data_IF_881361235621
#
_entry.id   IF_881361235621
#
_cell.length_a   1.000
_cell.length_b   1.000
_cell.length_c   1.000
_cell.angle_alpha   90.00
_cell.angle_beta   90.00
_cell.angle_gamma   90.00
#
_symmetry.space_group_name_H-M   'P 1'
#
loop_
_entity.id
_entity.type
_entity.pdbx_description
1 polymer ?
#
# COMPACT_ATOMS: atom_id res chain seq x y z
N UNK A 1 2.27 -6.40 -32.05
CA UNK A 1 1.18 -5.48 -32.10
C UNK A 1 -0.22 -5.88 -31.39
N UNK A 2 0.35 -4.66 -30.52
CA UNK A 2 -0.55 -5.18 -29.41
C UNK A 2 -2.12 -4.93 -29.63
N UNK A 3 -3.22 -5.10 -30.44
CA UNK A 3 -3.90 -4.58 -30.67
C UNK A 3 -4.97 -4.32 -29.32
N UNK A 4 -4.89 -3.28 -29.29
CA UNK A 4 -5.95 -2.65 -27.81
C UNK A 4 -7.57 -2.78 -28.45
N UNK A 5 -8.40 -3.88 -28.19
CA UNK A 5 -9.79 -3.85 -28.70
C UNK A 5 -9.97 -2.80 -27.70
N UNK A 6 -11.24 -1.88 -28.40
CA UNK A 6 -11.40 -0.95 -27.32
C UNK A 6 -12.19 -0.59 -26.02
N UNK A 7 -11.23 -0.63 -24.90
CA UNK A 7 -12.07 -0.89 -23.69
C UNK A 7 -13.47 0.33 -23.50
N UNK A 8 -13.26 0.72 -24.79
CA UNK A 8 -14.90 2.04 -24.41
C UNK A 8 -15.94 1.27 -24.29
N UNK A 9 -16.44 0.26 -24.28
CA UNK A 9 -17.51 -0.66 -24.35
C UNK A 9 -18.19 -1.28 -23.81
N UNK A 10 -17.45 -1.53 -22.13
CA UNK A 10 -17.51 -2.37 -21.32
C UNK A 10 -17.98 -2.14 -19.88
N UNK A 11 -17.44 -0.50 -19.70
CA UNK A 11 -17.83 0.00 -18.49
C UNK A 11 -19.13 1.41 -18.40
N UNK A 12 -19.40 0.77 -17.32
CA UNK A 12 -20.54 2.08 -16.69
C UNK A 12 -19.64 3.29 -16.87
N UNK A 13 -20.79 4.24 -17.41
CA UNK A 13 -19.87 5.92 -17.07
C UNK A 13 -19.26 5.97 -15.99
N UNK A 14 -17.88 6.39 -15.46
CA UNK A 14 -17.08 7.04 -14.70
C UNK A 14 -17.99 7.62 -13.82
N UNK A 15 -18.20 7.96 -12.48
CA UNK A 15 -18.79 8.25 -11.33
C UNK A 15 -17.65 9.88 -11.61
N UNK A 16 -18.41 11.07 -11.57
CA UNK A 16 -17.94 12.34 -11.54
C UNK A 16 -17.04 12.03 -10.67
N UNK A 17 -16.04 13.43 -11.17
CA UNK A 17 -14.60 13.31 -10.28
C UNK A 17 -15.36 14.12 -8.80
N UNK A 18 -14.83 14.25 -6.96
CA UNK A 18 -15.22 14.96 -6.87
C UNK A 18 -14.19 15.98 -6.65
N UNK A 19 -14.54 17.28 -5.90
CA UNK A 19 -14.00 18.57 -6.50
C UNK A 19 -12.69 18.63 -6.08
N UNK A 20 -11.81 17.99 -5.52
CA UNK A 20 -10.49 17.94 -5.49
C UNK A 20 -9.76 17.01 -6.67
N UNK A 21 -10.57 15.82 -6.62
CA UNK A 21 -9.86 15.58 -8.40
C UNK A 21 -10.41 16.42 -9.43
N UNK A 22 -11.17 17.18 -9.45
CA UNK A 22 -11.32 18.09 -10.88
C UNK A 22 -10.73 18.93 -10.79
N UNK A 23 -10.19 20.00 -9.45
CA UNK A 23 -9.56 20.98 -9.52
C UNK A 23 -7.90 20.15 -9.82
N UNK A 24 -7.51 18.69 -9.50
CA UNK A 24 -6.32 18.48 -10.24
C UNK A 24 -6.08 18.20 -11.33
N UNK A 25 -6.91 17.68 -11.66
CA UNK A 25 -7.58 17.31 -13.55
C UNK A 25 -7.36 18.62 -14.13
N UNK A 26 -8.28 19.70 -13.77
CA UNK A 26 -8.12 21.26 -14.58
C UNK A 26 -6.58 21.21 -14.34
N UNK A 27 -6.38 21.43 -13.53
CA UNK A 27 -4.66 22.00 -13.40
C UNK A 27 -3.69 21.12 -14.55
N UNK A 28 -3.63 19.97 -14.45
CA UNK A 28 -2.93 19.05 -15.46
C UNK A 28 -3.20 19.66 -16.94
N UNK A 29 -4.89 19.60 -16.79
CA UNK A 29 -5.17 20.67 -19.17
C UNK A 29 -4.36 21.64 -18.93
N UNK A 30 -4.70 22.60 -17.71
CA UNK A 30 -3.77 23.83 -18.32
C UNK A 30 -2.00 24.11 -18.25
N UNK A 31 -1.59 22.71 -17.75
CA UNK A 31 -0.28 21.96 -18.10
C UNK A 31 0.15 22.08 -19.04
N UNK A 32 -0.52 21.27 -19.46
CA UNK A 32 -0.56 21.07 -21.35
C UNK A 32 0.13 21.89 -21.75
N UNK A 33 -0.49 23.07 -21.65
CA UNK A 33 -0.23 24.78 -22.64
C UNK A 33 1.24 25.10 -22.29
N UNK A 34 2.24 24.33 -21.48
CA UNK A 34 3.72 24.96 -20.96
C UNK A 34 3.36 25.95 -20.09
N UNK A 35 2.10 26.37 -19.31
CA UNK A 35 2.43 26.73 -18.37
C UNK A 35 3.36 25.86 -17.16
N UNK A 36 4.41 26.82 -16.54
CA UNK A 36 4.78 25.69 -15.51
C UNK A 36 3.82 25.45 -14.41
N UNK A 37 3.49 24.12 -14.13
CA UNK A 37 2.59 23.30 -13.66
C UNK A 37 3.19 23.13 -12.22
N UNK A 38 4.16 22.77 -11.97
CA UNK A 38 4.81 22.22 -10.67
C UNK A 38 5.29 23.96 -9.71
N UNK A 39 4.65 24.19 -8.68
CA UNK A 39 4.99 24.80 -7.29
C UNK A 39 6.26 24.79 -6.77
N UNK A 40 7.31 25.53 -7.55
CA UNK A 40 8.84 25.16 -6.83
C UNK A 40 9.40 26.42 -6.31
N UNK A 41 10.16 26.18 -5.15
CA UNK A 41 10.46 27.39 -4.21
C UNK A 41 11.95 27.49 -4.70
N UNK A 42 12.11 26.88 -5.82
CA UNK A 42 13.80 27.01 -6.55
C UNK A 42 14.34 26.42 -5.48
N UNK A 43 14.19 25.51 -4.45
CA UNK A 43 15.26 24.81 -3.60
C UNK A 43 15.47 23.16 -4.27
N UNK A 44 16.13 22.49 -4.05
CA UNK A 44 16.80 21.24 -4.03
C UNK A 44 16.62 20.84 -2.70
N UNK A 45 15.84 19.54 -2.85
CA UNK A 45 15.62 18.49 -1.60
C UNK A 45 17.02 17.56 -1.41
N UNK A 46 17.67 17.97 -0.14
CA UNK A 46 18.55 16.81 0.35
C UNK A 46 18.18 15.94 1.60
N UNK A 47 18.18 14.18 1.23
CA UNK A 47 18.10 13.16 2.14
C UNK A 47 19.75 13.06 2.15
N UNK A 48 20.14 12.57 3.42
CA UNK A 48 21.21 11.73 4.00
C UNK A 48 21.03 10.22 3.38
N UNK A 49 22.14 9.55 2.56
CA UNK A 49 22.34 8.71 2.32
C UNK A 49 22.10 6.97 3.56
N UNK A 50 22.20 8.23 4.68
CA UNK A 50 22.57 6.94 6.15
C UNK A 50 20.79 6.62 6.07
N UNK A 51 19.81 7.87 5.77
CA UNK A 51 18.50 7.12 6.07
C UNK A 51 18.10 5.87 4.98
N UNK A 52 18.68 5.63 4.61
CA UNK A 52 18.69 4.39 3.31
C UNK A 52 19.21 2.74 3.93
N UNK A 53 20.52 3.22 4.88
CA UNK A 53 21.37 2.11 4.99
C UNK A 53 21.23 1.57 6.55
N UNK A 54 20.70 3.09 7.42
CA UNK A 54 21.75 2.69 8.91
C UNK A 54 20.32 2.39 9.66
N UNK A 55 21.01 1.06 10.75
CA UNK A 55 19.98 0.63 11.33
C UNK A 55 19.56 0.83 12.29
N UNK A 56 19.96 1.73 12.74
CA UNK A 56 19.47 2.63 13.64
C UNK A 56 18.67 3.53 13.42
N UNK A 57 18.60 4.37 12.17
CA UNK A 57 17.25 5.27 11.65
C UNK A 57 16.37 4.43 11.51
N UNK A 58 16.64 3.10 10.60
CA UNK A 58 15.16 1.70 10.35
C UNK A 58 14.93 1.66 12.01
N UNK A 59 15.44 1.43 12.79
CA UNK A 59 14.88 1.09 14.21
C UNK A 59 13.64 2.45 14.72
N UNK A 60 14.37 3.44 14.53
CA UNK A 60 13.48 4.40 14.73
C UNK A 60 12.23 4.75 14.10
N UNK A 61 12.65 4.74 12.52
CA UNK A 61 11.18 4.66 11.84
C UNK A 61 10.01 3.56 12.12
N UNK A 62 10.39 2.31 12.62
CA UNK A 62 9.61 1.17 13.32
C UNK A 62 8.85 1.54 14.33
N UNK A 63 9.41 2.47 15.09
CA UNK A 63 9.34 2.51 16.06
C UNK A 63 8.22 3.78 16.60
N UNK A 64 8.54 4.91 15.67
CA UNK A 64 7.90 6.04 16.12
C UNK A 64 6.65 6.57 15.22
N UNK A 65 6.79 5.98 13.41
CA UNK A 65 6.60 5.85 12.28
C UNK A 65 5.58 4.95 11.90
N UNK A 66 6.16 3.39 11.68
CA UNK A 66 5.49 2.58 11.23
C UNK A 66 4.38 1.72 11.90
N UNK A 67 4.75 1.47 13.38
CA UNK A 67 3.86 0.85 14.01
C UNK A 67 2.72 2.06 14.70
N UNK A 68 3.28 3.35 14.62
CA UNK A 68 2.13 4.16 15.65
C UNK A 68 1.03 4.39 14.35
N UNK A 69 1.17 4.56 13.16
CA UNK A 69 0.19 5.31 12.05
C UNK A 69 -0.93 3.82 11.42
N UNK A 70 -1.53 3.99 11.39
CA UNK A 70 -2.37 3.00 10.14
C UNK A 70 -1.83 2.01 8.99
N UNK A 71 -1.35 1.34 9.17
CA UNK A 71 -1.09 0.29 7.88
C UNK A 71 -1.70 -0.34 7.15
N UNK A 72 -1.72 -0.56 5.79
CA UNK A 72 -2.53 -1.22 4.73
C UNK A 72 -1.81 -2.71 5.12
N UNK A 73 -2.95 -3.69 5.33
CA UNK A 73 -2.28 -4.62 5.47
C UNK A 73 -2.76 -6.31 4.93
N UNK A 74 -3.84 -5.32 3.98
CA UNK A 74 -4.25 -6.48 2.89
C UNK A 74 -5.48 -6.00 2.28
N UNK A 75 -6.36 -6.59 1.21
CA UNK A 75 -7.81 -6.44 0.58
C UNK A 75 -8.37 -7.71 1.65
N UNK A 76 -9.59 -6.97 2.43
CA UNK A 76 -10.94 -7.88 2.69
C UNK A 76 -11.15 -9.08 2.21
N UNK A 77 -11.49 -8.71 0.99
CA UNK A 77 -12.25 -9.93 0.13
C UNK A 77 -11.32 -10.64 -0.13
N UNK A 78 -9.46 -10.72 0.20
CA UNK A 78 -9.48 -12.52 0.75
C UNK A 78 -9.57 -13.18 1.44
N UNK A 79 -10.54 -12.42 2.77
CA UNK A 79 -11.22 -12.84 3.96
C UNK A 79 -12.33 -12.84 3.39
N UNK A 80 -13.41 -13.42 2.86
CA UNK A 80 -14.68 -13.03 2.64
C UNK A 80 -15.28 -13.77 3.24
N UNK A 81 -14.94 -15.45 4.04
CA UNK A 81 -16.10 -16.21 4.21
C UNK A 81 -15.98 -15.92 6.22
N UNK A 82 -16.63 -16.39 6.85
CA UNK A 82 -16.44 -15.98 8.51
C UNK A 82 -15.32 -17.57 8.66
N UNK A 83 -14.52 -17.27 9.15
CA UNK A 83 -13.14 -17.89 9.85
C UNK A 83 -12.17 -18.32 8.60
N UNK A 84 -12.12 -17.34 7.68
CA UNK A 84 -10.96 -17.46 6.77
C UNK A 84 -9.94 -16.37 7.47
N UNK A 85 -9.19 -17.14 7.58
CA UNK A 85 -7.57 -16.23 8.24
C UNK A 85 -6.10 -16.17 7.37
N UNK A 86 -5.15 -15.59 7.42
CA UNK A 86 -4.30 -15.31 6.71
C UNK A 86 -2.78 -15.03 7.81
N UNK A 87 -2.42 -15.71 7.59
CA UNK A 87 -0.56 -15.57 8.98
C UNK A 87 0.56 -14.50 8.09
N UNK A 88 0.80 -13.44 8.55
CA UNK A 88 1.93 -12.28 7.60
C UNK A 88 2.87 -12.11 8.88
N UNK A 89 4.09 -12.15 8.62
CA UNK A 89 5.16 -11.15 9.83
C UNK A 89 5.07 -9.61 8.97
N UNK A 90 4.86 -8.63 9.44
CA UNK A 90 5.64 -7.85 9.04
C UNK A 90 6.29 -6.66 10.28
N UNK A 91 7.08 -6.23 10.26
CA UNK A 91 7.77 -5.42 11.01
C UNK A 91 8.46 -6.19 12.32
N UNK A 92 8.67 -7.50 12.06
CA UNK A 92 8.82 -8.42 12.74
C UNK A 92 7.82 -8.88 13.89
N UNK A 93 6.60 -8.65 13.55
CA UNK A 93 5.76 -9.12 14.10
C UNK A 93 4.46 -10.14 13.90
N UNK A 94 4.73 -11.25 14.20
CA UNK A 94 3.57 -12.20 13.60
C UNK A 94 2.16 -12.26 13.76
N UNK A 95 1.59 -11.92 12.37
CA UNK A 95 0.52 -11.41 12.54
C UNK A 95 -1.19 -12.60 12.13
N UNK A 96 -1.80 -12.44 12.32
CA UNK A 96 -3.02 -12.92 12.05
C UNK A 96 -4.21 -12.45 11.77
N UNK A 97 -4.33 -12.73 10.46
CA UNK A 97 -5.76 -11.43 10.11
C UNK A 97 -7.09 -12.40 9.72
N UNK A 98 -7.97 -12.46 10.44
CA UNK A 98 -9.14 -13.06 10.69
C UNK A 98 -10.34 -12.47 10.48
N UNK A 99 -11.42 -13.09 9.63
CA UNK A 99 -12.24 -12.89 9.61
C UNK A 99 -13.49 -13.56 10.47
N UNK A 100 -13.68 -13.26 11.22
CA UNK A 100 -15.02 -13.42 12.77
C UNK A 100 -16.40 -13.74 12.18
N UNK A 101 -16.87 -14.48 13.23
CA UNK A 101 -18.39 -15.11 12.84
C UNK A 101 -19.31 -14.12 12.47
N UNK A 102 -19.12 -12.79 13.07
CA UNK A 102 -20.02 -11.58 12.85
C UNK A 102 -19.55 -11.15 11.77
N UNK A 103 -18.73 -11.34 10.85
CA UNK A 103 -17.94 -10.70 9.22
C UNK A 103 -16.88 -9.46 9.93
N UNK A 104 -16.43 -9.68 10.81
CA UNK A 104 -15.49 -8.38 11.50
C UNK A 104 -14.15 -8.76 11.32
N UNK A 105 -13.01 -7.85 10.48
CA UNK A 105 -12.15 -7.94 10.55
C UNK A 105 -11.07 -7.90 11.92
N UNK A 106 -10.84 -8.96 12.45
CA UNK A 106 -9.52 -9.33 13.32
C UNK A 106 -8.42 -9.35 13.02
N UNK A 107 -7.23 -7.82 13.42
CA UNK A 107 -5.86 -8.36 13.87
C UNK A 107 -5.76 -8.43 14.69
N UNK A 108 -4.71 -9.79 15.20
CA UNK A 108 -4.18 -10.55 16.42
C UNK A 108 -2.61 -10.92 16.38
N UNK A 109 -1.71 -10.64 17.33
CA UNK A 109 -1.19 -11.52 17.66
C UNK A 109 -0.66 -12.85 17.10
N UNK A 110 -0.15 -13.60 16.24
CA UNK A 110 -0.02 -15.10 15.99
C UNK A 110 1.23 -15.50 17.11
N UNK A 111 0.54 -15.52 18.35
CA UNK A 111 1.74 -15.92 19.51
C UNK A 111 0.40 -16.10 20.07
N UNK A 112 0.79 -17.94 20.85
CA UNK A 112 0.07 -18.13 21.87
C UNK A 112 0.13 -17.88 23.30
N UNK A 113 -0.97 -17.37 24.29
CA UNK A 113 -0.32 -16.82 25.39
C UNK A 113 0.02 -17.44 26.20
N UNK A 114 0.48 -19.19 26.15
CA UNK A 114 0.84 -20.21 27.41
C UNK A 114 2.62 -19.67 27.49
N UNK A 115 3.13 -19.99 25.76
CA UNK A 115 4.74 -19.92 25.56
C UNK A 115 4.97 -19.62 24.23
N UNK A 116 4.18 -18.84 23.71
CA UNK A 116 4.77 -18.26 22.85
C UNK A 116 4.81 -19.14 21.01
N UNK A 117 4.07 -19.85 21.36
CA UNK A 117 4.76 -20.86 19.65
C UNK A 117 3.32 -19.83 18.78
N UNK A 118 3.51 -20.15 17.74
CA UNK A 118 2.98 -19.29 16.40
C UNK A 118 1.54 -20.48 16.70
N UNK A 119 0.39 -19.88 16.08
CA UNK A 119 -0.99 -20.74 15.99
C UNK A 119 -1.47 -21.36 14.27
N UNK A 120 -0.81 -20.50 13.47
CA UNK A 120 -0.96 -20.56 11.84
C UNK A 120 0.35 -20.50 11.43
N UNK A 121 1.10 -21.62 11.03
CA UNK A 121 2.06 -21.79 10.60
C UNK A 121 1.55 -21.43 8.79
N UNK A 122 2.70 -21.24 8.00
CA UNK A 122 2.31 -20.98 6.66
C UNK A 122 2.09 -19.49 6.14
N UNK A 123 3.06 -18.46 5.76
CA UNK A 123 2.46 -17.22 5.23
C UNK A 123 2.06 -16.88 4.09
N UNK A 124 1.13 -16.05 4.38
CA UNK A 124 0.68 -15.72 2.95
C UNK A 124 -0.54 -16.59 2.10
N UNK A 125 -1.19 -17.62 2.68
CA UNK A 125 -2.08 -18.83 2.69
C UNK A 125 -3.17 -18.47 3.42
N UNK A 126 -4.19 -18.38 2.31
CA UNK A 126 -5.62 -17.65 3.13
C UNK A 126 -6.11 -19.46 3.42
N UNK A 127 -6.09 -19.64 4.91
CA UNK A 127 -7.03 -21.08 5.27
C UNK A 127 -8.87 -20.41 5.63
N UNK A 128 -9.24 -21.60 6.12
CA UNK A 128 -10.23 -21.25 7.07
C UNK A 128 -10.52 -22.42 8.20
N UNK A 129 -11.41 -21.85 9.09
CA UNK A 129 -11.55 -22.51 10.45
C UNK A 129 -11.88 -22.17 11.47
N UNK A 130 -12.92 -22.93 12.52
CA UNK A 130 -13.94 -22.59 13.73
C UNK A 130 -13.20 -22.14 14.68
N UNK A 131 -12.20 -22.32 15.21
CA UNK A 131 -10.78 -21.81 15.99
C UNK A 131 -9.42 -22.36 15.61
N UNK A 132 -8.59 -21.36 16.51
CA UNK A 132 -7.18 -21.73 16.53
C UNK A 132 -6.84 -22.12 17.55
N UNK A 133 -6.06 -23.41 17.50
CA UNK A 133 -5.71 -24.28 18.13
C UNK A 133 -4.29 -24.41 18.33
N UNK A 134 -3.46 -24.13 19.25
CA UNK A 134 -1.82 -24.11 19.65
C UNK A 134 -1.62 -25.80 19.14
N UNK A 135 -0.43 -25.73 18.47
CA UNK A 135 0.11 -26.49 17.82
C UNK A 135 1.29 -27.34 19.24
N UNK A 136 1.09 -26.81 20.02
CA UNK A 136 2.31 -27.17 21.08
C UNK A 136 1.75 -27.96 22.41
N UNK A 137 0.71 -27.28 22.87
CA UNK A 137 -0.19 -27.74 24.09
C UNK A 137 -1.78 -27.83 23.78
N UNK A 138 -2.09 -27.30 23.10
CA UNK A 138 -3.82 -27.47 22.28
C UNK A 138 -4.22 -26.51 22.85
N UNK A 139 -3.85 -24.99 23.55
CA UNK A 139 -4.60 -24.17 23.78
C UNK A 139 -5.04 -23.65 22.88
N UNK A 140 -6.66 -23.28 23.02
CA UNK A 140 -7.57 -23.12 21.87
C UNK A 140 -7.91 -21.88 21.95
N UNK A 141 -7.91 -20.74 21.25
CA UNK A 141 -8.93 -19.36 20.97
C UNK A 141 -10.07 -19.61 19.53
N UNK A 142 -10.81 -18.43 20.69
CA UNK A 142 -12.00 -18.12 18.81
C UNK A 142 -11.42 -17.01 18.25
N UNK A 143 -12.08 -16.80 16.78
CA UNK A 143 -11.68 -16.23 16.19
C UNK A 143 -11.35 -14.51 16.56
N UNK A 144 -11.81 -14.06 17.56
CA UNK A 144 -11.80 -13.05 18.60
C UNK A 144 -10.86 -13.36 19.26
N UNK A 145 -10.16 -14.20 19.39
CA UNK A 145 -9.01 -14.72 20.08
C UNK A 145 -8.85 -14.64 21.40
N UNK A 146 -10.05 -14.71 21.91
CA UNK A 146 -10.78 -15.42 23.28
C UNK A 146 -10.11 -16.71 23.48
N UNK A 147 -8.79 -16.89 24.43
CA UNK A 147 -9.36 -18.29 25.36
C UNK A 147 -10.53 -19.38 25.91
N UNK A 148 -10.36 -20.24 24.60
CA UNK A 148 -11.73 -21.15 24.95
C UNK A 148 -11.36 -22.38 25.55
N UNK A 149 -10.24 -23.21 25.48
CA UNK A 149 -9.86 -24.30 26.46
C UNK A 149 -8.22 -24.25 26.52
N UNK A 150 -8.01 -25.01 27.93
CA UNK A 150 -7.09 -25.22 27.98
C UNK A 150 -6.83 -26.53 28.17
N UNK A 151 -6.41 -27.97 27.61
CA UNK A 151 -6.04 -29.20 27.97
C UNK A 151 -5.62 -29.68 29.33
N UNK A 152 -5.84 -30.35 30.00
CA UNK A 152 -5.47 -30.93 31.61
C UNK A 152 -5.66 -29.64 32.37
N UNK A 153 -6.82 -28.90 32.28
CA UNK A 153 -7.10 -27.41 32.98
C UNK A 153 -6.70 -27.16 34.43
N UNK A 154 -7.10 -28.55 35.13
CA UNK A 154 -6.56 -28.62 36.56
C UNK A 154 -5.26 -28.58 36.75
N UNK A 155 -3.99 -28.46 35.54
CA UNK A 155 -2.89 -27.89 35.84
C UNK A 155 -2.80 -26.31 36.08
N UNK A 156 -3.29 -25.91 35.93
CA UNK A 156 -3.90 -24.73 35.43
C UNK A 156 -4.71 -23.93 36.77
N UNK A 157 -4.51 -24.52 38.52
CA UNK A 157 -5.90 -24.06 39.27
C UNK A 157 -6.30 -22.68 39.21
N UNK A 158 -5.30 -21.58 38.97
CA UNK A 158 -4.92 -19.75 39.07
C UNK A 158 -4.82 -19.04 37.97
N UNK A 159 -4.86 -19.86 36.39
CA UNK A 159 -4.82 -19.32 35.27
C UNK A 159 -6.60 -18.79 34.67
N UNK A 160 -6.30 -17.47 34.94
CA UNK A 160 -7.87 -16.93 34.51
C UNK A 160 -8.02 -16.62 33.01
N UNK A 161 -8.23 -17.51 32.22
CA UNK A 161 -8.79 -17.21 30.97
C UNK A 161 -9.16 -15.98 30.10
N UNK A 162 -9.76 -14.91 30.80
CA UNK A 162 -10.20 -14.29 29.91
C UNK A 162 -9.28 -12.95 29.72
N UNK A 163 -7.73 -13.07 31.01
CA UNK A 163 -6.51 -12.47 31.12
C UNK A 163 -5.63 -13.01 30.05
N UNK A 164 -5.75 -14.09 28.86
CA UNK A 164 -5.14 -15.05 28.07
C UNK A 164 -5.90 -15.07 26.98
N UNK A 165 -6.30 -13.84 26.30
CA UNK A 165 -6.66 -13.98 25.10
C UNK A 165 -5.53 -13.39 24.39
N UNK A 166 -5.66 -13.83 22.96
CA UNK A 166 -4.09 -13.33 22.06
C UNK A 166 -4.20 -11.45 21.91
N UNK A 167 -3.42 -10.90 22.10
CA UNK A 167 -3.08 -9.37 21.73
C UNK A 167 -3.75 -9.51 20.61
N UNK A 168 -4.49 -8.20 21.03
CA UNK A 168 -5.59 -7.64 19.70
C UNK A 168 -4.97 -6.33 19.10
N UNK A 169 -4.76 -6.45 17.95
CA UNK A 169 -3.97 -4.88 17.51
C UNK A 169 -5.31 -3.92 17.00
N UNK A 170 -5.24 -2.51 17.33
CA UNK A 170 -6.62 -1.82 16.49
C UNK A 170 -6.39 -1.73 14.69
N UNK A 171 -7.64 -2.55 14.40
CA UNK A 171 -7.77 -3.01 12.85
C UNK A 171 -9.29 -2.27 12.33
N UNK A 172 -9.52 -1.90 11.27
CA UNK A 172 -10.81 -1.65 10.61
C UNK A 172 -10.55 -2.27 9.29
N UNK A 173 -11.57 -2.32 8.84
CA UNK A 173 -12.17 -2.34 7.52
C UNK A 173 -12.34 -1.26 6.72
N UNK A 174 -11.61 -0.80 5.66
CA UNK A 174 -12.29 0.51 5.01
C UNK A 174 -11.41 0.39 3.74
N UNK A 175 -12.87 0.80 2.87
CA UNK A 175 -12.66 0.52 1.17
C UNK A 175 -12.26 -0.52 1.05
N UNK A 176 -12.87 -1.50 1.23
CA UNK A 176 -12.35 -3.25 1.33
C UNK A 176 -10.59 -3.39 1.39
N UNK A 177 -10.28 -2.53 2.31
CA UNK A 177 -8.85 -2.74 3.08
C UNK A 177 -8.65 -3.29 4.05
N UNK A 178 -7.63 -3.69 4.67
CA UNK A 178 -7.33 -4.20 6.16
C UNK A 178 -6.55 -3.37 6.67
N UNK A 179 -6.72 -2.30 7.42
CA UNK A 179 -6.04 -1.62 8.20
C UNK A 179 -5.95 -1.91 9.52
N UNK A 180 -4.43 -1.42 9.99
CA UNK A 180 -3.75 -1.98 11.59
C UNK A 180 -2.93 -1.02 11.86
N UNK A 181 -2.60 -0.44 13.47
CA UNK A 181 -1.83 -0.41 14.25
C UNK A 181 -1.06 -0.72 14.81
N UNK A 182 0.19 -1.28 14.57
CA UNK A 182 0.90 -2.13 14.93
C UNK A 182 2.25 -1.91 16.41
N UNK A 183 1.07 -1.22 16.99
CA UNK A 183 1.34 -0.69 18.73
C UNK A 183 0.25 -1.68 18.93
N UNK A 184 0.36 -2.70 20.21
CA UNK A 184 -0.99 -3.54 21.04
C UNK A 184 -0.94 -2.46 22.09
N UNK A 185 -0.78 -1.29 22.43
CA UNK A 185 -1.01 -0.52 23.66
C UNK A 185 -2.07 0.58 23.18
N UNK A 186 -2.18 0.68 21.65
CA UNK A 186 -2.85 1.79 21.14
C UNK A 186 -4.39 1.60 21.34
N UNK A 187 -5.18 2.20 21.29
CA UNK A 187 -6.77 1.96 22.28
C UNK A 187 -7.51 2.61 20.93
N UNK A 188 -7.45 1.71 19.23
CA UNK A 188 -8.15 2.46 18.03
C UNK A 188 -7.92 2.74 17.07
N UNK A 189 -8.44 3.02 16.60
CA UNK A 189 -7.95 3.41 14.77
C UNK A 189 -9.36 4.35 13.81
N UNK A 190 -8.48 5.16 13.77
CA UNK A 190 -9.48 6.05 13.09
C UNK A 190 -8.77 6.24 11.38
N UNK A 191 -8.99 5.51 10.36
CA UNK A 191 -8.97 5.12 9.32
C UNK A 191 -9.46 6.26 8.75
N UNK A 192 -10.49 6.93 8.69
CA UNK A 192 -11.22 7.89 7.82
C UNK A 192 -10.16 9.28 7.89
N UNK A 193 -10.14 9.62 9.21
CA UNK A 193 -9.29 10.88 9.82
C UNK A 193 -7.77 10.63 9.48
N UNK A 194 -7.33 10.00 9.62
CA UNK A 194 -6.30 9.45 8.80
C UNK A 194 -5.87 9.85 7.24
N UNK A 195 -6.44 9.21 6.30
CA UNK A 195 -6.25 9.43 5.12
C UNK A 195 -7.25 11.07 4.56
N UNK A 196 -7.56 11.33 5.56
CA UNK A 196 -8.37 12.85 5.16
C UNK A 196 -9.26 13.02 3.84
N UNK A 197 -8.63 13.95 3.11
CA UNK A 197 -9.44 13.85 1.62
C UNK A 197 -9.26 12.65 0.66
N UNK A 198 -8.18 11.79 0.88
CA UNK A 198 -8.08 10.93 -0.16
C UNK A 198 -9.12 9.61 0.55
N UNK A 199 -9.90 9.70 1.14
CA UNK A 199 -11.20 8.78 1.60
C UNK A 199 -12.16 9.42 0.69
N UNK A 200 -12.63 10.55 0.60
CA UNK A 200 -13.25 11.04 -0.49
C UNK A 200 -13.06 10.60 -1.76
N UNK A 201 -11.73 10.67 -2.25
CA UNK A 201 -11.01 10.22 -3.83
C UNK A 201 -11.16 8.79 -3.65
N UNK A 202 -11.04 7.68 -2.59
CA UNK A 202 -10.82 6.50 -2.59
C UNK A 202 -12.20 6.01 -2.68
N UNK A 203 -13.01 6.91 -2.04
CA UNK A 203 -14.72 6.88 -2.17
C UNK A 203 -15.42 7.07 -3.75
N UNK A 204 -15.12 7.95 -4.24
CA UNK A 204 -15.02 8.83 -5.42
C UNK A 204 -15.11 7.47 -6.63
N UNK A 205 -13.67 6.99 -6.47
CA UNK A 205 -12.94 5.61 -7.38
C UNK A 205 -13.40 4.53 -6.98
N UNK A 206 -14.59 4.27 -6.49
CA UNK A 206 -15.20 2.91 -5.94
C UNK A 206 -14.27 2.02 -5.57
N UNK A 207 -13.48 1.92 -4.96
CA UNK A 207 -12.19 1.04 -4.64
C UNK A 207 -13.16 0.15 -3.52
N UNK A 208 -13.90 0.71 -2.54
CA UNK A 208 -14.34 -0.67 -1.84
C UNK A 208 -15.34 -1.27 -2.58
N UNK A 209 -16.28 -1.28 -3.63
CA UNK A 209 -16.50 -2.34 -4.48
C UNK A 209 -15.74 -3.45 -5.39
N UNK A 210 -14.33 -3.13 -5.41
CA UNK A 210 -13.50 -3.95 -6.10
C UNK A 210 -13.28 -5.43 -5.43
N UNK A 211 -12.84 -6.17 -6.11
CA UNK A 211 -12.58 -7.81 -6.32
C UNK A 211 -11.18 -8.17 -5.93
N UNK A 212 -10.60 -8.42 -4.70
CA UNK A 212 -9.33 -8.97 -4.40
C UNK A 212 -9.28 -10.38 -6.14
N UNK A 213 -8.17 -9.88 -7.05
CA UNK A 213 -8.18 -10.73 -8.16
C UNK A 213 -6.92 -11.64 -8.00
N UNK A 214 -5.52 -11.00 -7.43
CA UNK A 214 -4.53 -11.67 -7.14
C UNK A 214 -3.35 -10.85 -6.68
N UNK A 215 -2.39 -11.33 -5.16
CA UNK A 215 -1.55 -10.70 -5.11
C UNK A 215 -0.21 -11.81 -5.35
N UNK A 216 1.37 -10.85 -5.27
CA UNK A 216 2.21 -11.26 -4.96
C UNK A 216 2.89 -10.38 -3.90
N UNK A 217 3.86 -11.59 -2.91
CA UNK A 217 4.37 -10.78 -1.52
C UNK A 217 5.71 -11.93 -2.41
N UNK A 218 6.77 -10.42 -1.81
CA UNK A 218 8.63 -11.47 -2.12
C UNK A 218 9.11 -10.01 -1.03
N UNK A 219 10.14 -11.30 -0.94
CA UNK A 219 11.36 -10.31 -0.05
C UNK A 219 12.60 -9.34 -1.50
N UNK A 220 12.56 -8.22 -0.70
CA UNK A 220 13.14 -7.19 -2.16
C UNK A 220 14.87 -7.04 -1.45
N UNK A 221 15.81 -6.92 -2.13
CA UNK A 221 17.19 -6.80 -1.46
C UNK A 221 17.57 -5.15 -1.80
N UNK A 222 16.82 -4.17 -1.33
CA UNK A 222 16.56 -3.01 -1.24
C UNK A 222 15.71 -2.16 0.02
N UNK A 223 16.31 -0.82 0.22
CA UNK A 223 15.22 0.10 1.33
C UNK A 223 14.05 0.52 0.62
N UNK A 224 13.15 -0.12 1.61
CA UNK A 224 11.94 0.40 1.39
C UNK A 224 11.68 1.58 1.12
N UNK A 225 12.19 2.93 1.08
CA UNK A 225 12.07 4.00 0.97
C UNK A 225 12.35 4.35 -0.75
N UNK A 226 13.21 3.61 -0.98
CA UNK A 226 13.21 3.65 -2.27
C UNK A 226 12.66 3.39 -3.40
N UNK A 227 11.49 2.38 -3.21
CA UNK A 227 10.32 2.09 -4.18
C UNK A 227 9.20 3.38 -3.89
N UNK A 228 8.61 3.74 -2.17
CA UNK A 228 8.41 5.06 -1.93
C UNK A 228 8.66 6.50 -3.14
N UNK A 229 9.85 6.64 -3.03
CA UNK A 229 10.48 7.62 -3.65
C UNK A 229 10.12 7.26 -5.28
N UNK A 230 10.27 6.12 -5.84
CA UNK A 230 10.47 5.73 -7.60
C UNK A 230 8.48 6.26 -7.51
N UNK A 231 7.77 5.91 -6.97
CA UNK A 231 6.44 6.16 -7.43
C UNK A 231 5.84 7.72 -6.79
N UNK A 232 6.44 8.38 -6.00
CA UNK A 232 5.73 9.68 -5.87
C UNK A 232 6.91 11.09 -7.21
N UNK A 233 7.21 10.48 -8.45
CA UNK A 233 7.99 11.19 -9.44
C UNK A 233 7.40 10.20 -10.59
N UNK A 234 7.69 11.39 -11.89
CA UNK A 234 7.40 11.12 -13.19
C UNK A 234 8.98 10.86 -13.76
N UNK A 235 10.24 11.62 -13.37
CA UNK A 235 11.36 11.82 -13.78
C UNK A 235 11.53 10.45 -14.65
N UNK A 236 11.46 9.16 -14.33
CA UNK A 236 12.47 8.23 -14.71
C UNK A 236 11.42 7.07 -15.75
N UNK A 237 10.06 7.50 -15.48
CA UNK A 237 9.26 6.61 -16.39
C UNK A 237 9.60 6.74 -18.14
N UNK A 238 10.08 7.67 -18.74
CA UNK A 238 10.57 8.00 -19.99
C UNK A 238 11.81 7.38 -20.17
N UNK A 239 12.72 6.87 -19.20
CA UNK A 239 14.24 6.66 -19.19
C UNK A 239 14.04 4.87 -18.77
N UNK A 240 13.49 4.53 -17.85
CA UNK A 240 13.16 3.31 -17.42
C UNK A 240 12.59 2.46 -17.94
N UNK A 241 11.60 3.19 -17.99
CA UNK A 241 10.00 2.47 -18.77
C UNK A 241 9.73 2.68 -20.47
N UNK A 242 10.78 3.01 -20.76
CA UNK A 242 10.83 3.52 -22.27
C UNK A 242 10.06 2.60 -23.06
N UNK A 243 10.60 0.68 -22.66
CA UNK A 243 9.93 -0.12 -23.46
C UNK A 243 8.98 -0.93 -22.95
N UNK A 244 8.08 -0.23 -22.02
CA UNK A 244 6.52 -1.17 -21.19
C UNK A 244 5.55 0.21 -21.27
N UNK A 245 5.79 0.85 -20.30
CA UNK A 245 4.18 1.44 -19.90
C UNK A 245 5.05 3.36 -20.64
N UNK A 246 6.43 3.73 -21.09
CA UNK A 246 6.38 4.77 -21.20
C UNK A 246 5.60 5.43 -22.62
N UNK A 247 5.30 4.81 -23.40
CA UNK A 247 4.38 4.82 -24.71
C UNK A 247 3.24 5.09 -23.86
N UNK A 248 2.72 4.64 -23.28
CA UNK A 248 1.29 5.22 -22.98
C UNK A 248 0.89 6.63 -21.68
N UNK A 249 2.35 7.31 -21.99
CA UNK A 249 1.95 8.54 -20.65
C UNK A 249 2.62 9.59 -22.01
N UNK A 250 2.33 11.29 -21.65
CA UNK A 250 2.77 12.26 -21.86
C UNK A 250 4.40 12.61 -21.05
N UNK A 251 5.15 12.80 -21.81
CA UNK A 251 6.31 13.31 -20.95
C UNK A 251 6.53 14.04 -20.16
N UNK A 252 6.46 13.90 -19.17
CA UNK A 252 6.61 15.03 -18.07
C UNK A 252 5.89 15.96 -17.59
N UNK A 253 4.27 15.25 -17.95
CA UNK A 253 2.82 15.64 -17.28
C UNK A 253 1.98 15.09 -16.58
N UNK A 254 2.49 15.71 -15.23
CA UNK A 254 1.77 15.47 -13.90
C UNK A 254 1.45 16.36 -13.31
N UNK A 255 0.65 16.51 -12.64
CA UNK A 255 -0.13 17.28 -11.46
C UNK A 255 -0.41 16.37 -10.52
N UNK A 256 0.52 17.16 -9.20
CA UNK A 256 0.58 16.39 -7.58
C UNK A 256 0.29 17.56 -6.76
N UNK A 257 -0.10 16.82 -5.60
CA UNK A 257 -0.45 17.94 -4.65
C UNK A 257 -0.16 17.02 -3.36
N UNK A 258 0.10 17.79 -2.18
CA UNK A 258 0.28 16.91 -0.68
C UNK A 258 -0.93 16.78 -0.08
N UNK A 259 -1.47 16.03 0.53
CA UNK A 259 -2.42 16.15 1.32
C UNK A 259 -2.30 15.15 2.47
N UNK A 260 -2.59 16.20 3.91
CA UNK A 260 -2.02 15.75 4.76
C UNK A 260 -0.53 15.41 4.86
N UNK A 261 -0.55 13.62 5.52
CA UNK A 261 0.58 13.11 5.19
C UNK A 261 0.96 12.43 3.97
N UNK A 262 -0.09 12.41 3.03
CA UNK A 262 -0.56 11.98 2.15
C UNK A 262 0.16 12.73 0.77
N UNK A 263 0.21 11.75 -0.61
CA UNK A 263 0.36 12.76 -1.53
C UNK A 263 -0.54 12.04 -2.71
N UNK A 264 -1.11 12.50 -3.37
CA UNK A 264 -2.18 12.34 -4.72
C UNK A 264 -1.57 12.78 -6.15
N UNK A 265 -1.18 12.39 -7.32
CA UNK A 265 -0.43 12.62 -8.57
C UNK A 265 -1.13 12.22 -9.28
N UNK A 266 -1.64 12.83 -10.81
CA UNK A 266 -2.26 12.72 -11.54
C UNK A 266 -0.79 12.85 -13.05
N UNK A 267 -0.68 11.43 -13.65
CA UNK A 267 -0.27 11.20 -14.38
C UNK A 267 -0.86 11.62 -15.89
N UNK A 268 -0.48 12.28 -16.77
CA UNK A 268 -1.09 12.36 -18.15
C UNK A 268 -0.72 11.15 -18.67
N UNK A 269 -2.11 10.71 -19.49
CA UNK A 269 -1.63 9.33 -20.28
C UNK A 269 -2.02 9.86 -21.97
N UNK A 270 -1.89 9.11 -23.19
CA UNK A 270 -1.70 9.70 -24.25
C UNK A 270 -3.11 9.98 -24.58
N UNK A 271 -4.13 10.15 -24.03
CA UNK A 271 -5.43 9.93 -24.56
C UNK A 271 -5.92 11.79 -23.95
N UNK A 272 -4.64 12.00 -23.08
CA UNK A 272 -5.00 13.06 -22.03
C UNK A 272 -5.72 14.42 -22.68
N UNK A 273 -5.07 14.99 -23.99
CA UNK A 273 -5.48 15.95 -24.95
C UNK A 273 -6.94 15.72 -25.25
N UNK A 274 -7.65 14.98 -25.76
CA UNK A 274 -8.94 14.65 -25.81
C UNK A 274 -10.02 14.99 -24.76
N UNK A 275 -9.34 14.90 -23.27
CA UNK A 275 -10.33 15.18 -22.52
C UNK A 275 -10.62 17.01 -22.39
N UNK A 276 -9.61 17.64 -23.33
CA UNK A 276 -9.92 19.19 -23.47
C UNK A 276 -11.15 19.18 -23.70
N UNK A 277 -12.08 18.82 -24.80
CA UNK A 277 -12.94 18.99 -25.85
C UNK A 277 -14.21 18.41 -24.68
N UNK A 278 -14.35 17.56 -23.37
CA UNK A 278 -15.12 17.54 -22.76
C UNK A 278 -15.36 18.35 -21.21
N UNK A 279 -16.65 18.44 -21.03
CA UNK A 279 -17.04 19.04 -20.03
C UNK A 279 -16.67 18.29 -18.74
N UNK A 280 -16.22 18.78 -17.73
CA UNK A 280 -15.74 18.25 -16.37
C UNK A 280 -16.44 16.93 -15.98
N UNK A 281 -17.74 16.94 -16.10
CA UNK A 281 -18.37 15.91 -15.37
C UNK A 281 -18.28 14.62 -16.60
N UNK A 282 -17.72 14.57 -17.86
CA UNK A 282 -17.29 13.48 -18.34
C UNK A 282 -15.73 13.12 -18.56
N UNK A 283 -14.85 13.70 -17.33
CA UNK A 283 -13.60 13.69 -17.40
C UNK A 283 -13.87 12.26 -16.51
N UNK A 284 -12.75 11.25 -17.51
CA UNK A 284 -12.37 10.08 -16.62
C UNK A 284 -10.85 9.65 -16.30
N UNK A 285 -10.48 9.91 -14.87
CA UNK A 285 -9.14 9.68 -14.47
C UNK A 285 -8.68 8.57 -15.64
N UNK A 286 -8.68 7.15 -15.19
CA UNK A 286 -8.52 6.08 -15.69
C UNK A 286 -8.68 6.25 -17.35
N UNK A 287 -8.82 6.71 -17.52
CA UNK A 287 -8.84 6.55 -19.06
C UNK A 287 -7.56 7.83 -19.44
N UNK A 288 -7.75 9.05 -18.94
CA UNK A 288 -7.10 10.35 -19.43
C UNK A 288 -5.69 10.24 -18.81
N UNK A 289 -5.59 9.82 -17.38
CA UNK A 289 -4.53 10.05 -16.60
C UNK A 289 -4.35 8.35 -15.61
N UNK A 290 -3.00 8.49 -14.76
CA UNK A 290 -3.00 7.43 -14.17
C UNK A 290 -2.81 8.04 -12.28
N UNK A 291 -4.02 7.72 -11.59
CA UNK A 291 -3.92 8.72 -10.36
C UNK A 291 -3.16 7.50 -9.09
N UNK A 292 -1.99 8.53 -9.15
CA UNK A 292 -1.53 7.22 -7.87
C UNK A 292 -1.51 7.82 -6.39
N UNK A 293 -2.25 7.69 -5.37
CA UNK A 293 -1.98 7.91 -3.90
C UNK A 293 -0.91 7.39 -3.31
N UNK A 294 -0.07 7.99 -3.03
CA UNK A 294 1.18 7.87 -1.91
C UNK A 294 0.37 7.68 -0.39
N UNK A 295 -0.21 6.49 -0.05
CA UNK A 295 -0.59 7.26 1.17
C UNK A 295 0.42 6.77 2.40
N UNK A 296 1.04 7.72 3.28
CA UNK A 296 1.83 7.81 3.94
C UNK A 296 1.87 6.51 5.37
N UNK A 297 2.97 6.18 5.74
CA UNK A 297 4.06 5.72 5.51
C UNK A 297 4.37 5.05 4.62
N UNK A 298 4.19 4.07 3.89
CA UNK A 298 4.72 2.44 3.41
C UNK A 298 3.57 1.78 2.08
N UNK A 299 2.45 2.65 1.45
CA UNK A 299 1.86 2.30 0.86
C UNK A 299 1.09 3.04 -0.63
N UNK A 300 0.71 2.60 -1.23
CA UNK A 300 0.47 3.17 -3.04
C UNK A 300 -0.69 2.51 -3.49
N UNK A 301 -1.79 3.38 -3.92
CA UNK A 301 -2.65 2.82 -4.80
C UNK A 301 -2.48 3.51 -5.95
N UNK A 302 -2.60 2.23 -7.32
CA UNK A 302 -2.78 3.11 -8.65
C UNK A 302 -3.53 2.76 -9.38
N UNK A 303 -4.31 3.42 -9.54
CA UNK A 303 -5.57 3.46 -10.31
C UNK A 303 -5.11 3.16 -11.79
N UNK A 304 -5.03 1.74 -12.66
CA UNK A 304 -5.15 1.72 -14.05
C UNK A 304 -6.81 2.02 -14.55
N UNK A 305 -6.78 1.96 -15.85
CA UNK A 305 -7.60 2.06 -16.68
C UNK A 305 -8.93 0.68 -16.11
N UNK A 306 -8.39 -0.58 -15.94
CA UNK A 306 -9.55 -1.47 -15.74
C UNK A 306 -9.53 -2.03 -14.67
N UNK A 307 -8.32 -1.83 -13.30
CA UNK A 307 -8.30 -2.21 -12.54
C UNK A 307 -7.50 -1.01 -11.58
N UNK A 308 -6.99 -1.72 -9.94
CA UNK A 308 -6.17 -0.95 -9.13
C UNK A 308 -5.03 -1.73 -8.68
N UNK A 309 -4.10 -1.22 -8.80
CA UNK A 309 -2.82 -1.92 -7.78
C UNK A 309 -2.90 -1.11 -6.08
N UNK A 310 -2.55 -2.01 -5.55
CA UNK A 310 -2.05 -1.71 -4.05
C UNK A 310 -0.82 -2.32 -3.53
N UNK A 311 0.52 -1.18 -3.54
CA UNK A 311 1.77 -1.61 -3.07
C UNK A 311 1.87 -1.64 -1.76
N UNK A 312 2.52 -1.99 -0.83
CA UNK A 312 2.94 -1.77 0.36
C UNK A 312 4.07 -2.33 0.76
N UNK A 313 5.21 -1.57 1.13
CA UNK A 313 6.38 -1.90 1.80
C UNK A 313 6.87 -1.95 2.63
N UNK A 314 7.00 -3.08 3.40
CA UNK A 314 7.70 -3.55 4.48
C UNK A 314 9.00 -3.54 5.05
N UNK A 315 9.64 -2.90 5.95
CA UNK A 315 11.15 -3.16 5.61
C UNK A 315 10.96 -4.53 6.68
N UNK A 316 12.61 -4.89 6.60
CA UNK A 316 13.04 -6.51 7.12
C UNK A 316 13.73 -5.74 7.44
N UNK A 317 15.20 -5.03 7.00
CA UNK A 317 16.56 -4.48 7.21
C UNK A 317 16.46 -3.19 6.71
N UNK A 318 17.80 -2.84 7.19
CA UNK A 318 17.81 -1.29 6.13
C UNK A 318 18.10 -1.84 4.60
N UNK A 319 18.45 -2.96 3.89
CA UNK A 319 18.54 -3.54 2.89
C UNK A 319 18.02 -3.79 1.96
N UNK A 320 16.32 -5.04 2.68
CA UNK A 320 15.77 -5.88 2.41
C UNK A 320 14.31 -5.37 3.21
N UNK A 321 13.33 -5.53 1.92
CA UNK A 321 11.58 -5.00 2.56
C UNK A 321 11.05 -6.04 1.80
N UNK A 322 9.73 -6.57 2.57
CA UNK A 322 8.82 -7.15 2.12
C UNK A 322 8.08 -6.60 1.03
N UNK A 323 7.97 -6.59 -0.54
CA UNK A 323 7.31 -5.88 -1.07
C UNK A 323 5.82 -6.59 -1.39
N UNK A 324 5.07 -6.30 -1.63
CA UNK A 324 3.49 -6.85 -1.48
C UNK A 324 2.98 -5.68 -2.47
N UNK A 325 2.70 -6.44 -3.49
CA UNK A 325 1.84 -5.93 -4.75
C UNK A 325 0.55 -7.09 -4.56
N UNK A 326 -0.82 -6.19 -4.27
CA UNK A 326 -2.32 -6.87 -5.04
C UNK A 326 -2.89 -5.65 -5.94
N UNK A 327 -3.62 -6.96 -6.48
CA UNK A 327 -4.12 -6.29 -7.79
C UNK A 327 -5.73 -6.59 -7.74
N UNK A 328 -6.16 -5.49 -7.54
CA UNK A 328 -8.01 -5.62 -7.71
C UNK A 328 -8.41 -5.11 -8.51
N UNK A 329 -9.93 -5.92 -9.16
CA UNK A 329 -10.42 -5.75 -10.32
C UNK A 329 -11.56 -5.17 -10.20
N UNK A 330 -12.57 -4.41 -10.67
CA UNK A 330 -13.91 -4.16 -10.16
C UNK A 330 -14.88 -5.21 -10.19
N UNK A 331 -15.22 -6.51 -10.77
CA UNK A 331 -15.77 -7.80 -10.37
C UNK A 331 -14.85 -9.06 -10.34
N UNK A 332 -15.39 -9.87 -10.00
CA UNK A 332 -14.40 -11.09 -10.07
C UNK A 332 -14.74 -11.66 -11.86
N UNK A 333 -13.96 -12.56 -12.55
CA UNK A 333 -13.92 -12.74 -13.95
C UNK A 333 -14.92 -13.14 -14.02
N UNK A 334 -16.27 -12.77 -15.25
CA UNK A 334 -17.00 -13.61 -15.68
C UNK A 334 -17.39 -14.55 -16.77
N UNK A 335 -15.81 -14.49 -17.37
CA UNK A 335 -15.35 -15.91 -18.20
C UNK A 335 -13.86 -16.23 -18.24
N UNK A 336 -13.27 -17.09 -19.04
CA UNK A 336 -11.71 -17.23 -19.14
C UNK A 336 -11.25 -15.93 -19.85
N UNK A 337 -11.68 -14.90 -20.89
CA UNK A 337 -11.52 -14.28 -21.60
C UNK A 337 -11.05 -13.64 -20.78
N UNK A 338 -11.69 -12.87 -19.64
CA UNK A 338 -11.99 -11.68 -18.75
C UNK A 338 -10.76 -12.43 -17.63
N UNK A 339 -10.96 -13.28 -17.26
CA UNK A 339 -9.95 -13.66 -16.21
C UNK A 339 -8.17 -13.37 -17.16
N UNK A 340 -8.28 -14.17 -18.33
CA UNK A 340 -7.08 -13.82 -18.85
C UNK A 340 -6.56 -12.61 -19.11
N UNK A 341 -7.20 -11.40 -19.47
CA UNK A 341 -7.04 -10.37 -19.46
C UNK A 341 -6.70 -9.83 -18.58
N UNK A 342 -7.13 -10.02 -17.32
CA UNK A 342 -6.60 -9.29 -16.07
C UNK A 342 -4.93 -10.46 -15.67
N UNK A 343 -5.19 -11.51 -15.66
CA UNK A 343 -3.69 -12.27 -15.76
C UNK A 343 -2.88 -11.29 -16.63
N UNK A 344 -2.81 -11.33 -17.88
CA UNK A 344 -1.84 -10.36 -18.20
C UNK A 344 -1.21 -9.18 -18.06
N UNK A 345 -2.68 -8.33 -17.78
CA UNK A 345 -2.00 -7.17 -16.96
C UNK A 345 -1.23 -7.55 -15.53
N UNK A 346 -1.97 -8.04 -14.79
CA UNK A 346 -0.98 -8.10 -13.23
C UNK A 346 0.46 -8.56 -13.86
N UNK A 347 0.49 -9.50 -14.67
CA UNK A 347 1.99 -10.00 -15.15
C UNK A 347 2.49 -9.18 -15.80
N UNK A 348 1.92 -8.01 -16.18
CA UNK A 348 2.77 -7.14 -17.67
C UNK A 348 2.94 -6.00 -16.19
N UNK A 349 2.49 -5.78 -15.33
CA UNK A 349 2.94 -4.87 -14.23
C UNK A 349 3.81 -5.14 -13.11
N UNK A 350 3.28 -6.51 -12.72
CA UNK A 350 3.52 -6.76 -11.99
C UNK A 350 5.37 -7.32 -12.03
N UNK A 351 5.35 -8.48 -12.98
CA UNK A 351 6.57 -9.13 -13.29
C UNK A 351 7.50 -7.49 -14.55
N UNK A 352 6.97 -7.44 -15.65
CA UNK A 352 7.47 -6.66 -16.40
C UNK A 352 7.98 -5.02 -16.03
N UNK A 353 7.20 -4.16 -14.86
CA UNK A 353 7.69 -3.32 -14.61
C UNK A 353 8.20 -2.75 -13.28
N UNK A 354 7.32 -3.32 -12.31
CA UNK A 354 7.83 -3.18 -10.69
C UNK A 354 9.05 -4.17 -10.44
N UNK A 355 8.99 -6.18 -10.87
CA UNK A 355 9.89 -6.69 -11.06
C UNK A 355 11.50 -6.06 -12.01
N UNK A 356 10.91 -6.45 -13.01
CA UNK A 356 12.56 -6.16 -14.63
C UNK A 356 12.59 -4.29 -14.16
N UNK A 357 12.31 -3.62 -13.69
CA UNK A 357 12.48 -2.38 -13.58
C UNK A 357 12.84 -1.66 -12.67
N UNK A 358 11.72 -1.66 -11.92
CA UNK A 358 11.61 -0.56 -10.51
C UNK A 358 12.40 -1.14 -9.53
N UNK A 359 12.06 -2.57 -8.93
CA UNK A 359 12.65 -3.15 -8.16
C UNK A 359 14.01 -3.27 -8.37
N UNK A 360 14.67 -3.94 -9.77
CA UNK A 360 16.01 -3.79 -10.21
C UNK A 360 16.82 -2.59 -9.94
N UNK A 361 16.31 -1.44 -10.63
CA UNK A 361 17.07 -0.35 -9.94
C UNK A 361 16.92 0.05 -8.45
N UNK A 362 15.90 -0.37 -7.70
CA UNK A 362 15.88 0.00 -6.50
C UNK A 362 17.33 -0.47 -5.87
N UNK A 363 16.99 -1.86 -6.50
CA UNK A 363 18.58 -2.91 -6.14
C UNK A 363 20.02 -2.80 -5.97
N UNK A 364 20.02 -1.94 -7.45
CA UNK A 364 21.05 -1.51 -7.36
C UNK A 364 21.59 -0.05 -7.13
N UNK A 365 20.81 1.07 -7.10
CA UNK A 365 20.72 2.27 -6.06
C UNK A 365 21.15 1.52 -4.27
N UNK A 366 20.55 0.60 -3.91
CA UNK A 366 21.13 0.49 -2.80
C UNK A 366 22.34 -0.38 -2.42
N UNK A 367 22.83 -1.08 -3.25
CA UNK A 367 24.25 -1.84 -4.00
C UNK A 367 25.33 -0.18 -3.77
N UNK A 368 24.66 0.89 -4.35
CA UNK A 368 25.59 1.91 -4.70
C UNK A 368 25.86 3.17 -3.05
N UNK A 369 24.70 2.83 -2.45
CA UNK A 369 24.83 3.20 -1.26
C UNK A 369 25.73 2.56 -0.22
N UNK A 370 25.92 1.15 -0.36
CA UNK A 370 27.37 0.43 0.36
C UNK A 370 28.98 0.93 -0.17
N UNK A 371 28.39 1.53 -1.90
CA UNK A 371 30.37 1.87 -1.73
C UNK A 371 30.30 3.19 -1.04
N UNK A 372 29.70 4.14 -0.24
CA UNK A 372 29.75 5.68 0.08
C UNK A 372 30.22 6.62 -1.00
N UNK A 373 30.10 6.14 -2.07
CA UNK A 373 30.01 7.21 -3.21
C UNK A 373 29.04 8.87 -3.02
N UNK A 374 27.74 8.50 -2.41
CA UNK A 374 26.85 9.40 -2.09
C UNK A 374 26.54 9.89 -0.40
N UNK A 375 27.00 10.62 -0.68
CA UNK A 375 26.56 11.41 1.16
C UNK A 375 25.06 11.51 1.27
N UNK A 376 24.33 12.16 -0.09
CA UNK A 376 22.47 12.27 0.08
C UNK A 376 22.55 11.95 -1.16
N UNK A 377 21.32 11.59 -1.52
CA UNK A 377 20.31 12.29 -2.68
C UNK A 377 19.97 13.39 -2.54
N UNK A 378 19.72 13.59 -4.06
CA UNK A 378 19.54 14.93 -4.43
C UNK A 378 17.98 15.10 -5.13
N UNK A 379 16.95 15.74 -4.53
CA UNK A 379 15.54 15.92 -5.04
C UNK A 379 15.56 17.60 -6.23
N UNK A 380 15.27 17.09 -7.01
CA UNK A 380 15.37 18.20 -8.05
C UNK A 380 13.52 18.73 -7.82
N UNK A 381 13.50 19.64 -9.02
CA UNK A 381 12.22 20.45 -9.29
C UNK A 381 10.57 19.24 -9.35
N UNK A 382 11.07 17.88 -10.28
CA UNK A 382 10.23 16.76 -10.35
C UNK A 382 9.83 15.97 -9.31
N UNK A 383 10.52 15.96 -8.43
CA UNK A 383 10.87 15.31 -7.32
C UNK A 383 10.18 15.79 -5.86
N UNK A 384 9.58 16.94 -6.01
CA UNK A 384 9.24 17.88 -5.04
C UNK A 384 8.40 16.70 -4.38
N UNK A 385 7.77 15.72 -4.42
CA UNK A 385 6.53 14.91 -3.61
C UNK A 385 7.60 14.22 -2.84
N UNK A 386 9.14 13.72 -3.13
CA UNK A 386 9.86 13.02 -2.90
C UNK A 386 10.07 13.98 -1.23
N UNK A 387 11.00 15.11 -1.71
CA UNK A 387 11.14 15.90 -0.16
C UNK A 387 9.87 16.51 0.62
N UNK A 388 8.89 16.13 0.11
CA UNK A 388 7.86 16.07 1.18
C UNK A 388 7.83 15.10 2.29
N UNK A 389 7.62 14.03 1.68
CA UNK A 389 7.89 12.48 2.01
C UNK A 389 8.63 12.31 3.05
N UNK A 390 9.81 13.11 2.95
CA UNK A 390 10.93 12.71 4.07
C UNK A 390 11.30 13.72 4.85
N UNK A 391 10.65 14.84 4.82
CA UNK A 391 9.99 15.78 5.52
C UNK A 391 9.12 15.68 6.72
N UNK A 392 7.89 14.67 6.12
CA UNK A 392 7.30 14.08 7.06
C UNK A 392 7.78 13.22 8.00
N UNK A 393 8.44 12.11 7.01
CA UNK A 393 9.11 11.11 8.02
C UNK A 393 9.80 11.85 9.02
N UNK A 394 10.83 13.09 8.77
CA UNK A 394 11.62 13.72 9.77
C UNK A 394 10.94 14.51 10.64
N UNK A 395 9.87 14.89 10.85
CA UNK A 395 8.59 15.81 11.33
C UNK A 395 8.62 14.40 12.83
N UNK A 396 7.93 13.13 11.96
CA UNK A 396 7.41 12.26 12.54
C UNK A 396 8.32 11.67 13.60
N UNK A 397 9.60 11.17 13.10
CA UNK A 397 10.68 11.01 14.08
C UNK A 397 11.15 11.76 14.98
N UNK A 398 11.22 13.37 14.74
CA UNK A 398 11.54 14.10 15.82
C UNK A 398 10.51 14.35 16.71
N UNK A 399 8.73 14.25 16.83
CA UNK A 399 7.83 14.51 17.96
C UNK A 399 7.78 12.94 18.71
N UNK A 400 8.25 11.45 18.16
CA UNK A 400 8.09 10.55 18.40
C UNK A 400 9.18 10.39 19.48
N UNK A 401 10.50 10.67 18.68
CA UNK A 401 11.29 11.01 20.29
C UNK A 401 11.16 12.07 21.36
N UNK A 402 10.37 13.15 21.02
CA UNK A 402 10.03 14.09 21.85
C UNK A 402 8.95 13.35 23.47
N UNK A 403 8.57 12.30 22.64
CA UNK A 403 7.38 11.57 23.54
C UNK A 403 8.09 10.28 24.11
N UNK A 404 9.29 9.97 24.04
CA UNK A 404 10.22 9.21 25.00
C UNK A 404 10.15 7.76 24.37
#
# INVERSE_FOLDING_TARGET
MLQTASASERHPPPAPLNAALTRLFQRMLDEMDGSESVEWDGQEGYVAAAAYSDPDFLAREVKHVLRRLPLCLGHADQLREPGSMLARDILGMPLLLVRDREGEIQVLLNVCRHRGARLLLGENEVCRRASLTCPYHGWTYDLEGRLRAIPAQAGFPTTDRASRGLRRLPAAERHGLIWAILDPDTTGIDVSGFLGELDDDITTLGLGSHRFFRQHARRCPTNWKLMMDAFQEVYHIKTLHRHTIAPFFLDMKAAGEGVGLHTRILVGRDKLPAARALPPQAWDVRRHATLTHAIFPNSLLIYHPDATSHMAMFPISPDEMLFVHSFFTPQDPRDDAERAHWDRNFEMIDAGVFSAEDLFVSAQIQLGLKSGANDSFVFGRFEQHLRRYHDNLGMLLREGEARG
#
